data_IF_383071058146
#
_entry.id   IF_383071058146
#
_cell.length_a   1.000
_cell.length_b   1.000
_cell.length_c   1.000
_cell.angle_alpha   90.00
_cell.angle_beta   90.00
_cell.angle_gamma   90.00
#
_symmetry.space_group_name_H-M   'P 1'
#
loop_
_entity.id
_entity.type
_entity.pdbx_description
1 polymer ?
#
# COMPACT_ATOMS: atom_id res chain seq x y z
N UNK A 1 -13.28 -4.63 -25.26
CA UNK A 1 -13.34 -4.54 -23.80
C UNK A 1 -12.79 -4.06 -23.09
N UNK A 2 -13.18 -3.25 -21.22
CA UNK A 2 -11.87 -2.66 -20.31
C UNK A 2 -12.16 -3.03 -19.13
N UNK A 3 -11.56 -3.66 -18.19
CA UNK A 3 -11.83 -4.12 -17.30
C UNK A 3 -9.58 -3.98 -16.02
N UNK A 4 -9.95 -3.77 -14.99
CA UNK A 4 -8.68 -3.86 -14.08
C UNK A 4 -9.35 -4.21 -13.02
N UNK A 5 -8.21 -5.34 -12.64
CA UNK A 5 -8.57 -6.80 -12.17
C UNK A 5 -7.01 -5.98 -10.45
N UNK A 6 -7.68 -5.86 -9.38
CA UNK A 6 -6.73 -5.83 -8.09
C UNK A 6 -6.51 -7.22 -7.63
N UNK A 7 -5.48 -7.71 -7.20
CA UNK A 7 -5.36 -9.11 -6.65
C UNK A 7 -4.49 -8.32 -5.25
N UNK A 8 -5.36 -9.52 -4.03
CA UNK A 8 -4.46 -9.22 -2.82
C UNK A 8 -3.94 -10.16 -2.34
N UNK A 9 -2.85 -10.41 -2.10
CA UNK A 9 -1.90 -11.33 -1.72
C UNK A 9 -1.78 -11.20 0.15
N UNK A 10 -2.52 -12.12 0.52
CA UNK A 10 -2.42 -12.21 2.39
C UNK A 10 -0.81 -12.38 2.40
N UNK A 11 -0.34 -11.78 3.44
CA UNK A 11 0.68 -11.74 4.03
C UNK A 11 0.59 -13.38 5.16
N UNK A 12 1.15 -14.36 5.22
CA UNK A 12 1.66 -15.51 5.52
C UNK A 12 1.35 -14.94 7.49
N UNK A 13 1.78 -14.20 8.12
CA UNK A 13 1.56 -14.00 9.53
C UNK A 13 0.96 -12.08 9.05
N UNK A 14 -0.39 -12.43 9.29
CA UNK A 14 -1.17 -10.73 9.49
C UNK A 14 -0.31 -9.66 10.53
N UNK A 15 -0.24 -8.79 10.31
CA UNK A 15 0.33 -7.30 10.87
C UNK A 15 -1.28 -7.02 12.03
N UNK A 16 -0.83 -7.40 13.42
CA UNK A 16 -1.30 -6.96 14.59
C UNK A 16 -1.40 -5.21 14.48
N UNK A 17 -2.67 -4.74 14.59
CA UNK A 17 -2.59 -3.28 14.70
C UNK A 17 -3.33 -2.93 15.91
N UNK A 18 -3.65 -3.45 16.80
CA UNK A 18 -3.98 -3.43 17.84
C UNK A 18 -3.47 -2.66 18.82
N UNK A 19 -2.04 -2.39 18.93
CA UNK A 19 -0.98 -1.76 19.25
C UNK A 19 0.85 -1.85 18.92
N UNK A 20 1.31 -0.63 19.67
CA UNK A 20 2.54 -0.62 19.30
C UNK A 20 3.46 -2.13 19.21
N UNK A 21 3.43 -2.54 20.25
CA UNK A 21 3.79 -4.23 21.02
C UNK A 21 3.38 -5.02 20.21
N UNK A 22 2.32 -5.47 19.84
CA UNK A 22 1.37 -6.41 18.58
C UNK A 22 1.99 -6.28 17.18
N UNK A 23 2.50 -5.19 17.11
CA UNK A 23 2.60 -4.75 15.74
C UNK A 23 4.13 -5.17 15.56
N UNK A 24 4.58 -5.17 16.22
CA UNK A 24 6.11 -4.91 16.51
C UNK A 24 6.33 -6.80 16.77
N UNK A 25 5.57 -7.48 17.52
CA UNK A 25 5.58 -9.18 17.36
C UNK A 25 5.25 -9.29 16.37
N UNK A 26 4.14 -8.87 15.68
CA UNK A 26 3.65 -10.04 14.45
C UNK A 26 5.03 -9.28 12.96
N UNK A 27 5.27 -8.23 13.00
CA UNK A 27 6.09 -8.35 12.11
C UNK A 27 7.42 -8.65 12.39
N UNK A 28 7.86 -9.05 13.84
CA UNK A 28 8.49 -10.15 13.73
C UNK A 28 8.55 -11.38 13.63
N UNK A 29 7.41 -11.97 13.58
CA UNK A 29 6.90 -13.09 13.30
C UNK A 29 6.88 -13.21 11.96
N UNK A 30 6.45 -12.63 11.37
CA UNK A 30 6.22 -11.97 10.03
C UNK A 30 7.56 -12.59 9.47
N UNK A 31 8.70 -11.78 9.47
CA UNK A 31 10.42 -11.79 9.30
C UNK A 31 10.59 -13.14 9.64
N UNK A 32 10.38 -13.51 10.93
CA UNK A 32 11.37 -15.24 11.11
C UNK A 32 10.64 -16.01 10.58
N UNK A 33 9.81 -16.01 9.56
CA UNK A 33 9.00 -17.05 8.84
C UNK A 33 9.77 -16.72 7.35
N UNK A 34 10.04 -15.69 6.66
CA UNK A 34 10.43 -15.57 5.54
C UNK A 34 12.14 -15.64 5.37
N UNK A 35 12.48 -15.46 6.46
CA UNK A 35 14.06 -15.94 6.58
C UNK A 35 14.16 -17.61 6.85
N UNK A 36 13.34 -18.17 7.48
CA UNK A 36 13.27 -19.75 7.61
C UNK A 36 12.49 -20.90 6.32
N UNK A 37 11.43 -20.00 5.75
CA UNK A 37 11.29 -20.41 4.73
C UNK A 37 11.10 -19.94 3.10
N UNK A 38 12.37 -19.28 3.32
CA UNK A 38 12.91 -18.41 1.87
C UNK A 38 11.33 -17.92 1.51
N UNK A 39 10.39 -17.21 2.51
CA UNK A 39 9.20 -17.00 1.30
C UNK A 39 9.84 -14.93 0.97
N UNK A 40 8.97 -15.12 -0.44
CA UNK A 40 9.44 -13.89 -1.39
C UNK A 40 9.46 -12.38 -0.34
N UNK A 41 7.47 -12.41 0.79
CA UNK A 41 7.42 -11.52 1.03
C UNK A 41 7.13 -11.96 2.06
N UNK A 42 7.39 -10.43 3.54
CA UNK A 42 6.91 -10.53 4.74
C UNK A 42 5.72 -9.74 4.88
N UNK A 43 5.25 -9.26 4.58
CA UNK A 43 3.73 -8.18 4.37
C UNK A 43 3.07 -8.51 3.40
N UNK A 44 1.29 -8.43 3.43
CA UNK A 44 0.76 -8.82 2.37
C UNK A 44 1.09 -7.64 1.29
N UNK A 45 0.47 -8.16 0.51
CA UNK A 45 0.68 -6.57 -1.12
C UNK A 45 -0.32 -6.95 -1.90
N UNK A 46 -0.16 -5.75 -3.00
CA UNK A 46 -1.65 -5.55 -4.01
C UNK A 46 -1.32 -5.42 -5.29
N UNK A 47 -1.67 -5.57 -6.23
CA UNK A 47 -0.91 -5.40 -7.61
C UNK A 47 -2.26 -5.41 -8.59
N UNK A 48 -2.23 -4.59 -9.65
CA UNK A 48 -2.75 -4.50 -10.74
C UNK A 48 -3.07 -4.81 -11.94
N UNK A 49 -3.71 -5.43 -12.54
CA UNK A 49 -3.57 -5.70 -14.15
C UNK A 49 -4.81 -5.34 -14.50
N UNK A 50 -4.36 -4.24 -15.97
CA UNK A 50 -5.15 -3.75 -16.81
C UNK A 50 -5.16 -4.05 -18.21
N UNK A 51 -6.98 -4.61 -18.82
CA UNK A 51 -6.72 -4.93 -19.43
C UNK A 51 -7.92 -4.04 -20.38
N UNK A 52 -7.22 -3.47 -21.50
CA UNK A 52 -7.88 -2.44 -22.52
C UNK A 52 -7.72 -2.41 -23.73
N UNK A 53 -8.36 -2.16 -24.70
CA UNK A 53 -7.98 -2.25 -25.94
C UNK A 53 -7.30 -0.98 -26.54
N UNK A 54 -7.02 -0.06 -25.49
CA UNK A 54 -6.23 1.48 -25.57
C UNK A 54 -5.11 1.12 -25.66
N UNK A 55 -4.56 0.01 -25.17
CA UNK A 55 -2.76 -0.96 -24.81
C UNK A 55 -2.52 -2.38 -25.90
N UNK A 56 -1.82 -2.57 -25.57
CA UNK A 56 -1.52 -4.15 -26.66
C UNK A 56 -1.35 -4.95 -25.10
N UNK A 57 -2.32 -6.03 -25.46
CA UNK A 57 -2.72 -6.90 -24.46
C UNK A 57 -2.94 -6.65 -23.17
N UNK A 58 -2.00 -7.59 -21.88
CA UNK A 58 -2.70 -6.75 -20.61
C UNK A 58 -1.23 -6.45 -20.33
N UNK A 59 -1.51 -5.50 -19.04
CA UNK A 59 -0.20 -4.82 -18.20
C UNK A 59 -0.61 -5.05 -16.88
N UNK A 60 0.42 -5.76 -16.23
CA UNK A 60 0.47 -5.12 -15.04
C UNK A 60 1.08 -4.51 -14.08
N UNK A 61 0.93 -3.88 -13.00
CA UNK A 61 1.84 -2.92 -12.04
C UNK A 61 1.61 -3.53 -10.43
N UNK A 62 3.19 -3.48 -9.98
CA UNK A 62 3.62 -4.04 -8.61
C UNK A 62 4.77 -3.02 -8.45
N UNK A 63 4.54 -2.54 -7.56
CA UNK A 63 5.80 -1.96 -6.84
C UNK A 63 6.24 -2.45 -5.29
N UNK A 64 7.61 -3.07 -5.33
CA UNK A 64 7.99 -2.86 -4.16
C UNK A 64 9.68 -2.19 -3.85
N UNK A 65 9.51 -2.32 -2.70
CA UNK A 65 10.98 -2.11 -1.99
C UNK A 65 11.66 -1.83 -1.23
N UNK A 66 10.72 -2.66 -0.14
CA UNK A 66 11.10 -3.16 1.33
C UNK A 66 12.33 -4.82 0.99
N UNK A 67 13.81 -3.72 1.32
CA UNK A 67 15.05 -4.62 1.53
C UNK A 67 15.01 -5.00 2.80
N UNK A 68 15.12 -6.32 3.37
CA UNK A 68 15.21 -7.08 4.61
C UNK A 68 16.19 -6.04 5.50
N UNK A 69 17.22 -6.39 4.70
CA UNK A 69 19.33 -5.27 5.60
C UNK A 69 18.76 -4.17 5.14
N UNK A 70 18.12 -3.87 5.19
CA UNK A 70 17.86 -1.94 5.63
C UNK A 70 16.84 -2.02 6.54
N UNK A 71 16.03 -2.52 6.38
CA UNK A 71 14.68 -2.43 7.38
C UNK A 71 15.57 -3.10 8.90
N UNK A 72 16.25 -4.02 8.98
CA UNK A 72 16.99 -4.23 10.38
C UNK A 72 18.04 -3.37 10.43
N UNK A 73 18.89 -2.63 10.06
CA UNK A 73 19.73 -1.91 9.84
C UNK A 73 19.12 -0.28 10.33
N UNK A 74 17.71 0.07 9.71
CA UNK A 74 17.06 1.33 10.25
C UNK A 74 16.53 0.70 12.23
N UNK A 75 16.28 -0.18 12.14
CA UNK A 75 15.23 -0.70 13.89
C UNK A 75 16.65 -0.62 14.51
N UNK A 76 17.65 -1.49 14.28
CA UNK A 76 18.42 -1.81 14.84
C UNK A 76 19.47 -1.01 15.33
N UNK A 77 20.81 -0.35 14.29
CA UNK A 77 21.12 0.01 14.16
C UNK A 77 21.06 2.09 14.28
N UNK A 78 20.16 2.39 13.53
CA UNK A 78 19.84 4.23 13.88
C UNK A 78 18.76 4.32 14.90
N UNK A 79 18.42 2.98 15.21
CA UNK A 79 16.99 2.82 16.65
C UNK A 79 15.66 4.21 16.17
N UNK A 80 15.71 3.96 14.81
CA UNK A 80 14.13 4.32 14.18
C UNK A 80 12.84 4.33 15.09
N UNK A 81 12.73 3.08 15.88
CA UNK A 81 11.64 2.66 15.94
C UNK A 81 10.33 2.70 15.21
N UNK A 82 9.39 2.79 15.87
CA UNK A 82 8.22 3.05 14.78
C UNK A 82 8.39 3.95 13.48
N UNK A 83 9.47 5.15 13.91
CA UNK A 83 9.59 5.86 12.65
C UNK A 83 10.09 5.06 10.75
N UNK A 84 10.08 3.39 11.11
CA UNK A 84 10.35 2.57 10.01
C UNK A 84 8.72 2.78 9.45
N UNK A 85 7.87 3.02 9.69
CA UNK A 85 6.27 3.48 8.93
C UNK A 85 6.78 4.24 8.10
N UNK A 86 6.98 5.34 8.18
CA UNK A 86 6.93 6.13 7.44
C UNK A 86 8.17 6.49 6.79
N UNK A 87 9.20 5.29 6.81
CA UNK A 87 10.47 5.22 6.34
C UNK A 87 9.82 5.04 4.15
N UNK A 88 10.96 5.72 3.57
CA UNK A 88 10.72 5.71 2.26
C UNK A 88 12.04 4.92 1.62
N UNK A 89 11.77 3.98 0.49
CA UNK A 89 13.00 2.57 0.33
C UNK A 89 13.10 3.51 -0.92
N UNK A 90 13.98 2.56 -1.69
CA UNK A 90 14.21 2.55 -2.80
C UNK A 90 13.32 2.13 -3.65
N UNK A 91 12.44 1.69 -4.45
CA UNK A 91 11.36 1.05 -5.31
C UNK A 91 11.48 0.49 -6.50
N UNK A 92 11.00 -0.39 -6.43
CA UNK A 92 11.13 -1.52 -7.90
C UNK A 92 9.80 -2.05 -8.33
N UNK A 93 9.83 -1.35 -9.45
CA UNK A 93 8.74 -1.92 -10.32
C UNK A 93 8.59 -3.43 -10.67
N UNK A 94 8.36 -4.51 -10.46
CA UNK A 94 8.08 -5.91 -10.45
C UNK A 94 7.54 -6.13 -11.94
N UNK A 95 8.52 -7.09 -12.30
CA UNK A 95 8.49 -7.86 -13.84
C UNK A 95 7.27 -8.14 -13.71
N UNK A 96 6.49 -8.74 -15.06
CA UNK A 96 5.52 -9.68 -15.42
C UNK A 96 5.89 -10.87 -14.23
N UNK A 97 6.89 -11.35 -14.58
CA UNK A 97 7.65 -12.62 -14.51
C UNK A 97 7.30 -12.52 -12.82
N UNK A 98 7.67 -11.66 -12.37
CA UNK A 98 7.69 -11.57 -10.64
C UNK A 98 6.43 -11.50 -10.42
N UNK A 99 5.31 -11.06 -11.15
CA UNK A 99 4.00 -10.61 -10.56
C UNK A 99 3.79 -12.32 -10.81
N UNK A 100 3.40 -12.54 -11.87
CA UNK A 100 2.41 -14.37 -12.49
C UNK A 100 3.18 -15.70 -11.22
N UNK A 101 4.77 -15.06 -10.76
CA UNK A 101 5.04 -16.28 -9.84
C UNK A 101 4.45 -15.92 -8.67
N UNK A 102 4.29 -14.80 -8.14
CA UNK A 102 3.93 -14.36 -7.03
C UNK A 102 2.35 -14.67 -6.80
N UNK A 103 1.57 -14.37 -7.42
CA UNK A 103 -0.16 -15.17 -7.90
C UNK A 103 -0.04 -16.44 -7.93
N UNK A 104 0.79 -17.62 -8.83
CA UNK A 104 0.97 -18.87 -8.69
C UNK A 104 1.32 -19.05 -7.35
N UNK A 105 2.27 -18.90 -6.72
CA UNK A 105 2.61 -19.51 -5.24
C UNK A 105 1.91 -19.52 -4.10
N UNK A 106 1.21 -18.04 -4.51
CA UNK A 106 0.00 -17.77 -3.03
C UNK A 106 -1.38 -18.47 -3.48
N UNK A 107 -1.69 -18.58 -5.12
CA UNK A 107 -2.74 -19.10 -5.06
C UNK A 107 -2.95 -20.63 -4.81
N UNK A 108 -1.94 -21.53 -4.63
CA UNK A 108 -1.82 -22.72 -4.34
C UNK A 108 -2.08 -22.57 -2.84
N UNK A 109 -1.84 -21.67 -1.93
CA UNK A 109 -2.10 -21.47 -0.83
C UNK A 109 -3.54 -21.18 -0.01
N UNK A 110 -4.38 -20.74 -1.23
CA UNK A 110 -5.26 -19.66 -0.64
C UNK A 110 -4.93 -18.53 -0.37
N UNK A 111 -4.15 -17.81 -0.86
CA UNK A 111 -3.76 -16.33 -0.15
C UNK A 111 -3.90 -15.27 -1.46
N UNK A 112 -4.40 -15.43 -2.51
CA UNK A 112 -5.03 -14.18 -3.54
C UNK A 112 -6.31 -14.36 -3.43
N UNK A 113 -6.56 -13.30 -3.79
CA UNK A 113 -8.26 -12.75 -3.87
C UNK A 113 -8.20 -11.63 -4.88
N UNK A 114 -9.46 -11.37 -5.37
CA UNK A 114 -8.89 -9.92 -6.28
C UNK A 114 -10.42 -9.68 -6.20
N UNK A 115 -10.42 -8.06 -6.74
CA UNK A 115 -11.66 -7.59 -7.23
C UNK A 115 -11.79 -6.76 -8.81
N UNK A 116 -12.40 -7.18 -9.35
CA UNK A 116 -12.27 -7.41 -10.73
C UNK A 116 -13.30 -6.27 -11.30
N UNK A 117 -12.88 -4.87 -11.78
CA UNK A 117 -13.81 -4.10 -12.35
C UNK A 117 -13.94 -4.15 -13.77
N UNK A 118 -15.06 -4.51 -14.26
CA UNK A 118 -15.49 -4.02 -15.68
C UNK A 118 -15.66 -2.36 -15.85
N UNK A 119 -15.28 -1.76 -16.62
CA UNK A 119 -14.93 -0.26 -16.63
C UNK A 119 -15.44 0.17 -18.27
N UNK A 120 -16.04 1.55 -18.31
CA UNK A 120 -15.91 1.86 -19.60
C UNK A 120 -14.67 3.12 -20.13
N UNK A 121 -14.59 3.48 -21.43
CA UNK A 121 -13.31 3.73 -22.15
C UNK A 121 -12.92 5.56 -21.18
N UNK A 122 -13.96 5.89 -21.06
CA UNK A 122 -13.38 6.89 -19.71
C UNK A 122 -12.72 6.30 -18.93
N UNK A 123 -12.83 5.59 -17.51
CA UNK A 123 -12.05 4.83 -17.04
C UNK A 123 -10.99 4.53 -17.17
N UNK A 124 -10.81 3.76 -18.43
CA UNK A 124 -9.74 2.84 -18.81
C UNK A 124 -8.92 4.06 -19.02
N UNK A 125 -9.03 5.00 -19.99
CA UNK A 125 -8.10 6.22 -20.27
C UNK A 125 -7.61 6.82 -19.56
N UNK A 126 -8.45 7.34 -18.13
CA UNK A 126 -7.59 7.88 -16.98
C UNK A 126 -6.67 6.76 -16.22
N UNK A 127 -7.02 5.51 -15.87
CA UNK A 127 -6.36 4.74 -15.47
C UNK A 127 -4.91 4.63 -16.54
N UNK A 128 -5.02 4.68 -18.01
CA UNK A 128 -3.67 4.30 -18.55
C UNK A 128 -2.92 5.87 -18.28
N UNK A 129 -3.50 7.07 -18.27
CA UNK A 129 -3.17 8.20 -17.98
C UNK A 129 -2.33 8.48 -16.84
N UNK A 130 -2.88 7.63 -15.77
CA UNK A 130 -2.71 7.64 -14.73
C UNK A 130 -1.10 6.72 -14.48
N UNK A 131 -0.97 5.65 -14.73
CA UNK A 131 0.33 4.75 -15.00
C UNK A 131 1.05 5.90 -15.74
N UNK A 132 0.56 6.58 -17.02
CA UNK A 132 1.95 6.97 -17.85
C UNK A 132 2.48 8.04 -17.49
N UNK A 133 1.64 9.05 -16.40
CA UNK A 133 2.28 10.40 -15.53
C UNK A 133 3.07 9.78 -13.90
N UNK A 134 2.39 8.81 -13.91
CA UNK A 134 3.42 8.00 -12.94
C UNK A 134 4.76 7.61 -13.52
N UNK A 135 4.82 6.63 -14.16
CA UNK A 135 5.97 6.24 -14.79
C UNK A 135 7.33 7.44 -15.38
N UNK A 136 6.32 8.54 -15.92
CA UNK A 136 6.87 9.39 -16.43
C UNK A 136 7.21 10.81 -15.99
N UNK A 137 7.02 10.94 -14.71
CA UNK A 137 7.02 12.24 -13.51
C UNK A 137 8.18 12.19 -13.42
N UNK A 138 9.23 12.72 -13.86
CA UNK A 138 10.51 13.01 -13.28
C UNK A 138 10.39 14.38 -12.48
N UNK A 139 10.87 14.11 -10.98
CA UNK A 139 11.59 15.72 -9.94
C UNK A 139 12.64 15.29 -10.13
N UNK A 140 13.63 17.22 -10.21
CA UNK A 140 14.73 17.07 -10.85
C UNK A 140 15.50 16.30 -10.71
N UNK A 141 15.42 15.07 -9.57
CA UNK A 141 16.77 13.74 -9.39
C UNK A 141 16.11 12.78 -9.67
N UNK A 142 14.79 12.10 -9.54
CA UNK A 142 14.42 10.77 -9.06
C UNK A 142 13.33 11.31 -9.78
N UNK A 143 12.69 9.72 -10.45
CA UNK A 143 11.29 9.44 -10.88
C UNK A 143 10.41 8.78 -9.55
N UNK A 144 9.56 9.38 -9.37
CA UNK A 144 8.57 9.29 -8.56
C UNK A 144 8.37 7.67 -8.17
N UNK A 145 8.46 6.47 -9.26
CA UNK A 145 8.30 5.15 -9.20
C UNK A 145 9.67 4.92 -8.29
N UNK A 146 10.54 5.51 -8.00
CA UNK A 146 11.96 5.30 -7.30
C UNK A 146 11.97 5.38 -5.96
N UNK A 147 10.79 5.52 -4.79
CA UNK A 147 10.74 5.77 -4.16
C UNK A 147 9.27 4.66 -3.13
N UNK A 148 9.31 3.59 -2.71
CA UNK A 148 8.65 2.78 -2.09
C UNK A 148 8.32 3.22 -0.50
N UNK A 149 7.18 3.39 -0.17
CA UNK A 149 6.53 4.27 1.68
C UNK A 149 5.59 3.42 1.40
N UNK A 150 4.77 3.67 3.11
CA UNK A 150 3.23 3.70 3.51
C UNK A 150 2.80 4.90 3.31
N UNK A 151 3.57 5.24 3.64
CA UNK A 151 2.60 7.16 3.28
C UNK A 151 2.76 7.76 1.83
N UNK A 152 3.37 7.04 0.88
CA UNK A 152 3.41 7.62 -0.57
C UNK A 152 2.08 7.44 -0.92
N UNK A 153 1.65 8.92 -1.55
CA UNK A 153 0.33 9.00 -2.37
C UNK A 153 0.50 8.96 -3.95
N UNK A 154 0.79 8.24 -4.84
CA UNK A 154 1.05 8.40 -6.41
C UNK A 154 0.09 9.33 -6.94
N UNK A 155 -1.20 9.71 -6.11
CA UNK A 155 -1.77 10.59 -6.99
C UNK A 155 -1.26 12.45 -6.41
N UNK A 156 -0.36 12.31 -6.00
CA UNK A 156 0.33 13.54 -5.32
C UNK A 156 1.53 14.03 -6.32
N UNK A 157 1.75 14.96 -6.61
CA UNK A 157 2.89 15.52 -7.43
C UNK A 157 4.28 14.84 -7.23
N UNK A 158 4.95 14.52 -7.56
CA UNK A 158 6.55 13.70 -6.97
C UNK A 158 6.41 12.85 -6.11
N UNK A 159 5.81 12.17 -5.53
CA UNK A 159 5.43 11.08 -4.59
C UNK A 159 5.45 9.64 -5.20
N UNK A 160 6.16 8.76 -4.86
CA UNK A 160 5.92 7.31 -5.24
C UNK A 160 4.82 6.73 -4.68
N UNK A 161 5.09 5.22 -4.37
CA UNK A 161 3.98 4.36 -3.60
C UNK A 161 4.58 3.23 -2.69
N UNK A 162 3.28 2.93 -2.10
CA UNK A 162 3.01 1.33 -1.24
C UNK A 162 2.16 0.89 -2.77
N UNK A 163 2.84 -0.71 -2.06
CA UNK A 163 1.86 -1.10 -3.58
C UNK A 163 0.77 -1.28 -3.14
N UNK A 164 -0.15 -0.87 -1.70
CA UNK A 164 -1.72 -0.59 -1.68
C UNK A 164 -2.51 0.48 -2.13
N UNK A 165 -1.32 1.68 -1.70
CA UNK A 165 -1.48 3.01 -2.17
C UNK A 165 -1.48 3.30 -3.89
N UNK A 166 -0.98 2.55 -4.87
CA UNK A 166 -0.65 2.29 -5.79
C UNK A 166 -2.27 1.90 -6.61
N UNK A 167 -2.75 0.71 -6.04
CA UNK A 167 -3.95 -0.22 -7.02
C UNK A 167 -4.67 1.31 -6.17
N UNK A 168 -5.33 1.74 -4.90
CA UNK A 168 -6.21 2.65 -4.53
C UNK A 168 -5.77 4.05 -5.68
N UNK A 169 -4.83 4.71 -5.80
CA UNK A 169 -4.90 5.70 -6.86
C UNK A 169 -5.54 5.60 -8.19
N UNK A 170 -5.44 3.79 -8.21
CA UNK A 170 -5.19 2.84 -9.67
C UNK A 170 -6.62 3.53 -9.64
N UNK A 171 -7.86 3.00 -8.70
CA UNK A 171 -9.38 2.84 -8.87
C UNK A 171 -9.21 4.47 -8.87
N UNK A 172 -9.05 5.57 -7.92
CA UNK A 172 -9.39 7.19 -7.84
C UNK A 172 -8.87 7.06 -9.14
N UNK A 173 -8.31 7.08 -9.58
CA UNK A 173 -7.85 7.62 -11.28
C UNK A 173 -9.48 7.36 -12.15
N UNK A 174 -9.32 6.13 -12.04
CA UNK A 174 -10.54 5.35 -12.63
C UNK A 174 -12.10 5.10 -12.35
N UNK A 175 -12.40 6.48 -11.15
CA UNK A 175 -13.34 6.69 -10.37
C UNK A 175 -14.11 5.77 -9.32
N UNK A 176 -13.78 4.58 -9.33
CA UNK A 176 -13.99 3.36 -8.73
C UNK A 176 -13.73 3.22 -8.05
N UNK A 177 -13.56 4.26 -6.89
CA UNK A 177 -13.62 4.19 -5.35
C UNK A 177 -15.16 4.47 -4.87
N UNK A 178 -15.76 3.69 -3.76
CA UNK A 178 -16.62 3.83 -2.62
C UNK A 178 -16.32 3.60 -1.44
N UNK A 179 -17.15 3.26 -0.54
CA UNK A 179 -16.67 3.96 0.74
C UNK A 179 -16.38 2.45 1.46
N UNK A 180 -16.33 1.19 0.55
CA UNK A 180 -16.10 0.36 1.38
C UNK A 180 -14.52 0.37 1.25
N UNK A 181 -13.93 1.06 0.61
CA UNK A 181 -12.22 1.40 1.12
C UNK A 181 -11.97 2.03 2.45
N UNK A 182 -12.38 2.61 3.02
CA UNK A 182 -12.38 2.74 4.63
C UNK A 182 -11.99 1.99 5.67
N UNK A 183 -12.62 0.55 4.63
CA UNK A 183 -12.61 -1.19 5.75
C UNK A 183 -11.22 -0.84 5.68
N UNK A 184 -10.06 -1.04 4.47
CA UNK A 184 -9.30 -1.61 3.82
C UNK A 184 -8.78 -0.16 4.81
N UNK A 185 -8.64 0.14 5.83
CA UNK A 185 -7.67 1.62 6.22
C UNK A 185 -7.09 0.78 8.04
N UNK A 186 -6.44 1.34 8.03
CA UNK A 186 -5.62 1.28 9.43
C UNK A 186 -5.74 2.45 10.29
N UNK A 187 -6.37 2.89 11.28
CA UNK A 187 -6.16 4.78 11.73
C UNK A 187 -5.43 4.40 13.20
N UNK A 188 -4.26 4.84 13.17
CA UNK A 188 -3.78 5.17 14.79
C UNK A 188 -2.79 6.31 14.91
N UNK A 189 -2.58 6.01 15.89
CA UNK A 189 -1.83 7.46 16.52
C UNK A 189 -0.74 7.32 17.30
N UNK A 190 0.52 7.16 16.52
CA UNK A 190 1.86 6.88 17.02
C UNK A 190 2.46 7.73 18.03
N UNK A 191 2.44 7.03 19.40
CA UNK A 191 3.20 8.08 20.16
C UNK A 191 4.69 8.68 19.83
N UNK A 192 4.89 9.67 19.74
CA UNK A 192 6.30 10.70 19.28
C UNK A 192 7.40 9.73 20.03
N UNK A 193 7.43 9.51 21.38
CA UNK A 193 8.20 8.95 22.04
C UNK A 193 8.83 8.06 21.12
N UNK A 194 7.86 6.86 20.47
CA UNK A 194 8.04 5.50 19.75
C UNK A 194 8.59 5.97 18.15
N UNK A 195 8.91 6.93 17.95
CA UNK A 195 9.72 7.73 16.53
C UNK A 195 11.06 8.63 17.18
N UNK A 196 12.13 7.32 16.26
CA UNK A 196 13.50 7.76 16.15
C UNK A 196 14.16 8.13 15.27
N UNK A 197 15.71 8.68 15.50
CA UNK A 197 16.38 8.55 14.32
C UNK A 197 16.43 9.67 13.84
N UNK A 198 16.48 9.94 12.20
CA UNK A 198 16.29 11.33 11.77
C UNK A 198 15.05 12.19 12.05
N UNK A 199 14.36 11.11 12.05
CA UNK A 199 12.92 11.53 12.03
C UNK A 199 12.15 12.32 13.64
N UNK A 200 13.07 11.90 14.43
CA UNK A 200 13.08 12.69 15.69
C UNK A 200 14.09 13.03 16.28
N UNK A 201 14.76 13.76 16.19
CA UNK A 201 16.13 15.35 16.39
C UNK A 201 17.29 13.91 16.62
N UNK A 202 17.21 12.52 16.31
CA UNK A 202 18.50 11.77 16.40
C UNK A 202 17.64 11.11 17.92
N UNK A 203 16.75 11.39 18.68
CA UNK A 203 16.19 10.49 19.84
C UNK A 203 16.59 8.79 18.82
N UNK A 204 16.92 7.69 20.52
CA UNK A 204 16.71 6.31 20.53
C UNK A 204 15.92 5.44 20.53
N UNK A 205 15.34 5.45 19.84
CA UNK A 205 14.20 4.11 20.31
C UNK A 205 14.66 2.75 20.35
N UNK A 206 14.48 1.47 21.49
CA UNK A 206 15.02 1.02 21.53
C UNK A 206 13.10 -0.12 21.40
N UNK A 207 13.77 -1.45 21.44
CA UNK A 207 13.32 -2.57 21.30
C UNK A 207 12.02 -2.76 22.34
N UNK A 208 12.29 -2.03 23.31
CA UNK A 208 12.32 -2.93 24.52
C UNK A 208 11.25 -1.49 24.89
N UNK A 209 11.29 -0.23 24.78
CA UNK A 209 10.29 1.18 24.54
C UNK A 209 8.98 0.52 23.85
N UNK A 210 9.32 0.12 22.76
CA UNK A 210 7.93 -0.56 21.87
C UNK A 210 7.68 -1.47 22.32
N UNK A 211 7.73 -2.73 22.84
CA UNK A 211 7.72 -3.44 23.61
C UNK A 211 6.49 -3.56 24.73
N UNK A 212 7.15 -2.53 25.51
CA UNK A 212 6.40 -1.98 26.83
C UNK A 212 4.98 -1.32 26.58
N UNK A 213 5.19 -0.81 25.14
CA UNK A 213 3.78 -0.05 24.88
C UNK A 213 2.72 -0.70 23.93
N UNK A 214 1.55 -0.56 25.09
CA UNK A 214 0.72 -1.70 24.73
C UNK A 214 -0.46 -0.98 23.72
N UNK A 215 -0.85 0.47 23.99
CA UNK A 215 -2.01 0.86 23.04
C UNK A 215 -1.19 2.20 22.44
N UNK A 216 -1.67 2.14 21.40
CA UNK A 216 -1.57 3.24 20.49
C UNK A 216 -2.09 4.83 21.62
N UNK A 217 -1.52 5.86 21.18
CA UNK A 217 -1.91 7.28 21.38
C UNK A 217 -3.10 7.59 21.73
N UNK A 218 -3.69 7.86 22.43
CA UNK A 218 -5.37 8.34 22.46
C UNK A 218 -5.83 9.32 21.69
N UNK A 219 -4.73 10.16 21.70
CA UNK A 219 -5.09 11.43 20.97
C UNK A 219 -5.43 13.25 21.85
N UNK A 220 -4.86 12.72 23.07
CA UNK A 220 -5.01 14.01 23.69
C UNK A 220 -3.72 14.84 23.63
N UNK A 221 -3.76 16.14 23.12
CA UNK A 221 -2.44 16.31 23.38
C UNK A 221 -2.01 17.35 21.66
N UNK A 222 -1.12 17.36 21.22
CA UNK A 222 -0.71 18.17 20.12
C UNK A 222 -0.32 17.27 19.21
N UNK A 223 -0.62 17.32 17.48
CA UNK A 223 -0.69 16.63 16.85
C UNK A 223 0.73 17.06 16.43
N UNK A 224 1.85 16.09 16.18
CA UNK A 224 3.47 16.39 15.45
C UNK A 224 4.27 16.72 17.10
N UNK A 225 3.71 17.05 17.79
CA UNK A 225 4.24 16.98 19.16
C UNK A 225 4.08 15.80 20.46
N UNK A 226 2.97 15.21 20.65
CA UNK A 226 3.19 13.93 21.25
C UNK A 226 2.23 13.18 20.30
N UNK A 227 1.87 13.08 19.29
CA UNK A 227 1.59 12.01 18.44
C UNK A 227 1.33 12.25 16.70
N UNK A 228 2.02 11.24 16.24
CA UNK A 228 1.72 11.51 14.88
C UNK A 228 0.43 10.59 14.02
N UNK A 229 -0.65 11.06 13.61
CA UNK A 229 -1.51 9.94 13.03
C UNK A 229 -1.26 9.40 11.79
N UNK A 230 -2.04 7.77 11.63
CA UNK A 230 -1.06 7.41 10.71
C UNK A 230 -2.39 6.89 10.54
N UNK A 231 -2.57 7.23 8.59
CA UNK A 231 -3.46 6.32 8.32
C UNK A 231 -2.86 4.92 7.14
N UNK A 232 -3.06 4.30 6.96
CA UNK A 232 -2.51 2.65 6.10
C UNK A 232 -3.28 2.75 5.39
N UNK A 233 -3.14 1.62 4.27
CA UNK A 233 -3.98 0.44 3.88
C UNK A 233 -3.65 -0.70 3.81
N UNK A 234 -4.13 -1.70 4.32
CA UNK A 234 -3.69 -2.97 5.07
C UNK A 234 -4.14 -3.95 3.63
N UNK A 235 -2.78 -4.73 3.17
CA UNK A 235 -3.56 -5.49 2.10
C UNK A 235 -4.53 -6.56 2.57
N UNK A 236 -4.13 -7.06 4.28
CA UNK A 236 -5.05 -8.29 5.11
C UNK A 236 -6.12 -7.98 5.21
N UNK A 237 -6.34 -6.61 5.68
CA UNK A 237 -7.63 -5.77 5.65
C UNK A 237 -8.61 -6.19 4.30
N UNK A 238 -7.76 -5.45 3.54
CA UNK A 238 -8.34 -5.91 2.22
C UNK A 238 -8.87 -6.85 1.53
N UNK A 239 -7.84 -8.01 1.91
CA UNK A 239 -8.00 -9.23 1.79
C UNK A 239 -9.22 -9.77 2.63
N UNK A 240 -9.07 -9.77 3.94
CA UNK A 240 -10.69 -10.52 4.87
C UNK A 240 -11.43 -9.52 4.31
N UNK A 241 -11.64 -8.36 3.88
CA UNK A 241 -13.03 -7.81 3.43
C UNK A 241 -13.40 -8.29 1.85
N UNK A 242 -12.52 -9.08 1.06
CA UNK A 242 -13.06 -9.64 -0.26
C UNK A 242 -13.76 -10.80 0.37
N UNK A 243 -12.71 -11.50 1.16
CA UNK A 243 -13.49 -12.91 1.83
C UNK A 243 -14.75 -12.75 2.37
N UNK A 244 -15.13 -11.84 3.37
CA UNK A 244 -16.50 -11.36 4.13
C UNK A 244 -17.60 -11.09 2.97
N UNK A 245 -17.09 -10.53 2.31
CA UNK A 245 -18.30 -9.93 0.73
C UNK A 245 -18.29 -11.42 -0.19
N UNK A 246 -17.31 -11.89 -0.35
CA UNK A 246 -17.65 -13.11 -1.62
C UNK A 246 -18.26 -14.31 -0.54
N UNK A 247 -18.48 -14.38 0.82
CA UNK A 247 -19.41 -14.98 1.26
C UNK A 247 -20.67 -14.76 1.93
N UNK A 248 -21.22 -13.09 1.64
CA UNK A 248 -22.16 -12.44 2.00
C UNK A 248 -23.73 -12.63 0.44
N UNK A 249 -22.93 -13.02 -0.58
CA UNK A 249 -23.74 -12.52 -2.11
C UNK A 249 -24.50 -11.42 -1.75
N UNK A 250 -23.59 -10.11 -1.57
CA UNK A 250 -23.79 -9.10 -2.09
C UNK A 250 -24.11 -8.38 -3.60
N UNK A 251 -25.03 -7.68 -4.20
CA UNK A 251 -25.51 -7.83 -5.24
C UNK A 251 -24.67 -6.70 -6.35
N UNK A 252 -23.27 -5.82 -5.55
CA UNK A 252 -23.08 -5.14 -5.95
C UNK A 252 -21.51 -5.28 -6.63
N UNK A 253 -21.41 -6.26 -5.34
CA UNK A 253 -19.69 -7.12 -5.60
C UNK A 253 -20.24 -8.59 -5.72
N UNK A 254 -20.39 -9.38 -6.99
CA UNK A 254 -20.99 -10.90 -7.44
C UNK A 254 -19.68 -11.29 -7.29
N UNK A 255 -20.05 -12.92 -6.39
CA UNK A 255 -18.95 -13.45 -6.21
C UNK A 255 -18.79 -13.96 -7.30
N UNK A 256 -17.18 -14.09 -7.80
CA UNK A 256 -16.91 -15.39 -9.05
C UNK A 256 -15.48 -15.90 -8.46
N UNK A 257 -15.26 -16.91 -9.29
CA UNK A 257 -14.26 -17.52 -9.29
C UNK A 257 -13.34 -17.81 -10.68
N UNK A 258 -12.40 -17.22 -10.58
CA UNK A 258 -11.08 -16.87 -12.41
C UNK A 258 -9.87 -18.17 -11.92
N UNK A 259 -9.64 -18.52 -12.81
CA UNK A 259 -8.48 -20.06 -12.40
C UNK A 259 -8.57 -20.38 -11.12
N UNK A 260 -8.85 -21.14 -10.57
CA UNK A 260 -9.34 -21.05 -9.32
C UNK A 260 -9.09 -20.06 -8.16
N UNK A 261 -9.16 -19.15 -8.40
CA UNK A 261 -9.14 -18.03 -7.58
C UNK A 261 -10.30 -17.40 -7.30
N UNK A 262 -10.58 -17.13 -6.15
CA UNK A 262 -12.39 -16.58 -5.69
C UNK A 262 -11.78 -14.85 -5.79
N UNK A 263 -12.42 -14.38 -5.86
CA UNK A 263 -12.83 -12.86 -6.12
C UNK A 263 -14.10 -12.17 -6.67
N UNK A 264 -14.01 -10.80 -6.27
CA UNK A 264 -15.31 -10.21 -6.66
C UNK A 264 -15.47 -9.89 -8.08
N UNK A 265 -16.40 -9.73 -8.47
CA UNK A 265 -16.98 -8.77 -9.90
C UNK A 265 -18.17 -7.73 -10.10
N UNK A 266 -17.14 -6.42 -10.51
CA UNK A 266 -18.13 -5.22 -10.00
C UNK A 266 -18.26 -4.90 -11.68
N UNK A 267 -19.44 -4.30 -12.13
CA UNK A 267 -19.76 -3.43 -13.52
C UNK A 267 -20.06 -2.07 -13.13
N UNK A 268 -19.20 -1.31 -13.45
CA UNK A 268 -18.79 0.03 -13.48
C UNK A 268 -18.79 0.54 -14.80
N UNK A 269 -19.42 -0.22 -15.88
CA UNK A 269 -19.48 0.22 -17.13
C UNK A 269 -20.52 1.48 -17.58
N UNK A 270 -21.43 1.83 -16.88
CA UNK A 270 -22.72 2.60 -16.91
C UNK A 270 -21.90 4.35 -15.38
N UNK A 271 -20.43 4.06 -15.32
CA UNK A 271 -20.73 5.14 -14.62
C UNK A 271 -20.06 6.57 -15.58
N UNK A 272 -20.90 7.49 -14.83
CA UNK A 272 -20.68 8.61 -15.22
C UNK A 272 -19.55 9.46 -14.64
N UNK A 273 -18.09 9.37 -16.32
CA UNK A 273 -16.77 9.83 -15.79
C UNK A 273 -16.51 11.39 -16.74
N UNK A 274 -16.46 12.18 -16.08
CA UNK A 274 -15.91 13.93 -17.07
C UNK A 274 -14.41 13.50 -17.19
N UNK A 275 -14.47 13.31 -18.52
CA UNK A 275 -12.99 13.96 -18.73
C UNK A 275 -12.32 12.67 -18.36
N UNK A 276 -10.66 12.39 -19.40
CA UNK A 276 -9.83 11.53 -19.70
C UNK A 276 -8.44 11.32 -19.11
N UNK A 277 -8.32 12.53 -17.66
CA UNK A 277 -7.51 12.77 -17.42
C UNK A 277 -7.32 12.46 -16.02
N UNK A 278 -6.46 12.02 -15.14
CA UNK A 278 -6.01 11.27 -13.74
C UNK A 278 -6.60 12.85 -12.53
N UNK A 279 -6.89 12.38 -11.15
CA UNK A 279 -6.70 13.52 -10.65
C UNK A 279 -5.32 13.91 -9.68
N UNK A 280 -4.59 14.44 -10.47
CA UNK A 280 -3.23 14.57 -9.62
C UNK A 280 -3.29 16.00 -9.00
N UNK A 281 -3.01 16.28 -7.88
CA UNK A 281 -2.94 17.13 -6.98
C UNK A 281 -1.55 17.58 -6.16
N UNK A 282 -1.32 18.42 -5.64
CA UNK A 282 -0.40 18.59 -4.57
C UNK A 282 -0.42 18.10 -3.30
N UNK A 283 0.13 17.58 -2.57
CA UNK A 283 -0.12 17.30 -1.18
C UNK A 283 -0.70 18.03 -0.29
N UNK A 284 -1.30 17.86 0.50
CA UNK A 284 -2.12 18.67 1.71
C UNK A 284 -0.63 18.91 2.36
N UNK A 285 -0.40 19.98 3.31
CA UNK A 285 0.35 20.01 4.55
C UNK A 285 0.25 18.52 5.62
N UNK A 286 1.69 18.44 5.33
CA UNK A 286 2.02 16.78 6.28
C UNK A 286 2.44 17.12 7.55
N UNK A 287 2.24 16.59 8.74
CA UNK A 287 3.17 16.25 10.16
C UNK A 287 4.58 16.54 9.80
N UNK A 288 5.02 17.26 10.84
CA UNK A 288 6.72 17.52 10.75
C UNK A 288 7.51 16.36 10.17
N UNK A 289 7.47 15.32 10.71
CA UNK A 289 8.21 13.85 10.76
C UNK A 289 7.94 13.50 9.35
N UNK A 290 6.98 13.63 8.52
CA UNK A 290 6.84 13.75 7.23
C UNK A 290 7.53 14.03 6.39
N UNK A 291 6.93 15.42 6.69
CA UNK A 291 8.08 16.88 6.26
C UNK A 291 9.75 16.92 5.93
N UNK A 292 10.26 16.67 7.19
CA UNK A 292 11.36 16.70 7.15
C UNK A 292 12.08 15.73 6.91
N UNK A 293 11.22 14.30 6.45
CA UNK A 293 11.95 13.65 5.80
C UNK A 293 11.97 13.75 3.98
N UNK A 294 10.60 13.82 3.79
CA UNK A 294 10.27 14.08 2.34
C UNK A 294 11.19 15.46 1.69
N UNK A 295 11.62 16.45 2.79
CA UNK A 295 12.59 17.29 2.48
C UNK A 295 13.87 17.11 2.18
N UNK A 296 14.39 16.12 3.03
CA UNK A 296 15.94 15.33 2.56
C UNK A 296 16.05 14.30 1.91
N UNK A 297 14.63 13.86 1.20
CA UNK A 297 14.34 12.72 0.34
C UNK A 297 14.40 13.54 -0.80
N UNK A 298 14.56 14.97 -1.49
CA UNK A 298 14.58 16.00 -2.00
C UNK A 298 12.67 15.18 -3.38
N UNK A 299 11.92 15.12 -2.10
CA UNK A 299 10.73 14.89 -2.60
C UNK A 299 9.62 15.95 -2.71
N UNK A 300 9.75 16.61 -2.04
CA UNK A 300 9.43 18.27 -2.14
C UNK A 300 10.01 19.77 -2.36
#
# INVERSE_FOLDING_TARGET
MHQVTIYVVASPVPINWEGPADLYKSALKSLSKRILRSQARIVGHTLVVLNSSHIEGTRAYSISGIKLIEVIKRIFKEKIGLGILGSVFKAEMESEQIIDRTLRFNSRKGRVLFIKYLINEASAKRIIDFFDKFENKFNHHHAPMDFYGGFLWPLYENEGAGCTALCLCTLIAGNLVNDETEEWKVHCKIPIKLIGGRYNKGNKVSVRDIKSTKEWHNGGGIEGVDFIPLEIYDPNMMFNWIKKTFESNDSYFKPVTENGIPGLLVDCRDLDIEGETAPFTKRPAISSFITEYYIQAGLM
#
